data_IF_285886679098
#
_entry.id   IF_285886679098
#
_cell.length_a   1.000
_cell.length_b   1.000
_cell.length_c   1.000
_cell.angle_alpha   90.00
_cell.angle_beta   90.00
_cell.angle_gamma   90.00
#
_symmetry.space_group_name_H-M   'P 1'
#
loop_
_entity.id
_entity.type
_entity.pdbx_description
1 polymer ?
#
# COMPACT_ATOMS: atom_id res chain seq x y z
N UNK A 1 -14.79 -2.64 24.42
CA UNK A 1 -16.06 -3.64 23.70
C UNK A 1 -15.92 -4.22 23.19
N UNK A 2 -16.10 -5.49 23.13
CA UNK A 2 -15.67 -6.64 22.05
C UNK A 2 -16.69 -6.64 20.64
N UNK A 3 -16.51 -7.26 19.38
CA UNK A 3 -17.94 -7.38 18.94
C UNK A 3 -18.15 -8.22 18.97
N UNK A 4 -19.79 -8.21 19.21
CA UNK A 4 -20.65 -9.72 19.79
C UNK A 4 -21.45 -10.24 19.32
N UNK A 5 -21.77 -9.29 17.76
CA UNK A 5 -22.32 -9.37 16.18
C UNK A 5 -21.45 -10.34 15.90
N UNK A 6 -22.03 -11.85 15.66
CA UNK A 6 -21.01 -12.87 14.52
C UNK A 6 -21.27 -11.88 13.17
N UNK A 7 -22.72 -11.52 12.60
CA UNK A 7 -22.45 -10.80 11.49
C UNK A 7 -20.95 -9.83 11.17
N UNK A 8 -21.27 -9.08 11.99
CA UNK A 8 -19.98 -7.27 11.73
C UNK A 8 -18.52 -8.09 11.80
N UNK A 9 -18.75 -9.38 12.76
CA UNK A 9 -17.12 -9.94 12.85
C UNK A 9 -16.97 -10.60 11.28
N UNK A 10 -18.06 -11.25 10.76
CA UNK A 10 -18.00 -12.21 9.42
C UNK A 10 -17.69 -11.34 8.39
N UNK A 11 -18.90 -9.72 8.35
CA UNK A 11 -18.45 -9.10 7.19
C UNK A 11 -16.81 -8.27 7.29
N UNK A 12 -16.21 -7.81 8.33
CA UNK A 12 -15.31 -7.17 8.13
C UNK A 12 -14.13 -7.89 8.40
N UNK A 13 -14.32 -9.98 8.38
CA UNK A 13 -13.42 -10.80 8.01
C UNK A 13 -13.09 -10.79 6.78
N UNK A 14 -14.75 -10.57 5.65
CA UNK A 14 -14.62 -11.39 4.59
C UNK A 14 -13.94 -10.09 3.43
N UNK A 15 -14.09 -8.61 4.02
CA UNK A 15 -13.56 -7.96 3.67
C UNK A 15 -11.72 -7.60 3.78
N UNK A 16 -11.47 -8.31 5.37
CA UNK A 16 -10.07 -8.33 5.29
C UNK A 16 -9.29 -9.43 4.08
N UNK A 17 -9.89 -10.51 4.13
CA UNK A 17 -9.61 -11.53 3.13
C UNK A 17 -9.54 -10.92 1.64
N UNK A 18 -10.98 -10.56 0.98
CA UNK A 18 -11.00 -9.83 0.16
C UNK A 18 -9.93 -8.43 -0.02
N UNK A 19 -9.17 -7.92 0.80
CA UNK A 19 -8.78 -6.92 0.62
C UNK A 19 -6.76 -7.04 0.45
N UNK A 20 -6.43 -8.71 0.24
CA UNK A 20 -5.07 -9.80 0.48
C UNK A 20 -4.11 -8.54 -0.57
N UNK A 21 -4.62 -8.73 -1.61
CA UNK A 21 -3.79 -8.11 -2.82
C UNK A 21 -3.19 -6.43 -2.59
N UNK A 22 -4.12 -5.89 -1.79
CA UNK A 22 -3.86 -4.26 -1.38
C UNK A 22 -2.85 -4.00 -0.63
N UNK A 23 -2.95 -4.76 0.61
CA UNK A 23 -2.38 -5.70 1.56
C UNK A 23 -0.96 -5.48 1.41
N UNK A 24 -0.70 -6.81 0.04
CA UNK A 24 0.02 -7.13 -0.57
C UNK A 24 1.16 -6.00 -1.13
N UNK A 25 0.48 -4.72 -1.90
CA UNK A 25 1.44 -3.86 -2.74
C UNK A 25 1.92 -2.48 -0.99
N UNK A 26 1.02 -2.83 -0.22
CA UNK A 26 1.46 -1.80 0.52
C UNK A 26 2.60 -1.98 1.61
N UNK A 27 2.91 -3.38 1.73
CA UNK A 27 4.10 -3.95 1.90
C UNK A 27 5.42 -4.00 1.25
N UNK A 28 5.04 -3.68 -0.08
CA UNK A 28 6.22 -3.55 -1.12
C UNK A 28 6.72 -2.47 -0.59
N UNK A 29 6.21 -1.34 -0.12
CA UNK A 29 7.23 -0.12 0.36
C UNK A 29 7.43 -0.63 1.85
N UNK A 30 7.75 0.85 2.30
CA UNK A 30 7.72 1.18 4.09
C UNK A 30 6.68 1.19 4.15
N UNK A 31 5.71 0.78 5.01
CA UNK A 31 4.61 0.68 5.91
C UNK A 31 4.72 0.91 7.25
N UNK A 32 3.58 1.28 7.92
CA UNK A 32 3.10 1.05 9.35
C UNK A 32 2.08 0.89 9.35
N UNK A 33 1.96 -0.17 9.49
CA UNK A 33 0.42 -1.18 9.95
C UNK A 33 0.18 -1.01 11.09
N UNK A 34 -0.85 -0.84 11.99
CA UNK A 34 -1.08 -1.52 13.65
C UNK A 34 -2.42 -1.22 13.94
N UNK A 35 -2.52 -1.97 15.16
CA UNK A 35 -3.92 -2.04 15.25
C UNK A 35 -4.58 -1.16 16.39
N UNK A 36 -3.20 0.03 17.04
CA UNK A 36 -3.28 1.28 17.55
C UNK A 36 -4.74 2.23 16.70
N UNK A 37 -5.51 2.62 17.29
CA UNK A 37 -6.86 3.09 17.07
C UNK A 37 -5.99 4.69 16.80
N UNK A 38 -6.74 5.68 15.54
CA UNK A 38 -6.24 6.67 15.84
C UNK A 38 -7.10 7.68 15.33
N UNK A 39 -7.09 9.12 15.39
CA UNK A 39 -8.04 10.23 15.37
C UNK A 39 -7.86 10.65 13.57
N UNK A 40 -8.53 11.05 12.49
CA UNK A 40 -8.69 11.71 11.43
C UNK A 40 -8.05 12.86 11.45
N UNK A 41 -6.78 12.99 10.86
CA UNK A 41 -5.73 14.09 10.95
C UNK A 41 -4.34 13.60 11.66
N UNK A 42 -4.16 12.60 12.44
CA UNK A 42 -3.41 12.10 13.10
C UNK A 42 -1.94 12.05 12.40
N UNK A 43 -1.09 12.08 13.33
CA UNK A 43 0.20 11.99 12.21
C UNK A 43 1.29 10.91 13.18
N UNK A 44 1.58 9.94 11.65
CA UNK A 44 2.19 8.61 12.28
C UNK A 44 3.55 8.54 11.81
N UNK A 45 4.44 8.64 12.83
CA UNK A 45 5.92 8.62 12.63
C UNK A 45 6.36 7.10 11.59
N UNK A 46 7.04 7.32 10.81
CA UNK A 46 7.68 6.35 10.27
C UNK A 46 9.03 6.35 9.79
N UNK A 47 9.83 5.75 10.50
CA UNK A 47 11.25 6.12 10.51
C UNK A 47 12.09 5.04 9.67
N UNK A 48 13.02 5.62 8.74
CA UNK A 48 13.31 5.40 7.48
C UNK A 48 15.12 5.90 7.58
N UNK A 49 16.53 4.66 7.32
CA UNK A 49 17.58 5.15 7.17
C UNK A 49 18.17 5.54 5.76
N UNK A 50 18.69 6.28 5.99
CA UNK A 50 19.38 6.76 4.83
C UNK A 50 21.06 6.39 5.15
N UNK A 51 21.15 5.45 4.24
CA UNK A 51 22.54 5.59 4.15
C UNK A 51 23.35 6.30 3.74
N UNK A 52 24.87 6.19 4.75
CA UNK A 52 25.49 6.98 4.34
C UNK A 52 26.93 6.80 2.75
N UNK A 53 27.25 7.53 2.37
CA UNK A 53 28.13 7.29 1.75
C UNK A 53 29.15 6.46 1.72
N UNK A 54 29.89 5.28 1.37
CA UNK A 54 30.97 4.15 1.04
C UNK A 54 32.26 5.14 1.46
N UNK A 55 32.84 4.78 2.54
CA UNK A 55 34.14 5.31 2.69
C UNK A 55 34.96 4.14 2.55
N UNK A 56 35.89 4.64 1.89
CA UNK A 56 37.62 3.74 1.66
C UNK A 56 38.65 4.04 2.75
N UNK A 57 38.51 2.69 3.38
CA UNK A 57 39.36 2.53 4.83
C UNK A 57 40.74 2.45 4.09
N UNK A 58 41.39 3.88 4.25
CA UNK A 58 42.60 3.97 3.88
C UNK A 58 43.96 4.05 4.97
N UNK A 59 45.12 3.50 4.70
CA UNK A 59 46.56 3.60 5.85
C UNK A 59 46.28 4.95 6.85
N UNK A 60 45.83 6.22 5.29
CA UNK A 60 45.95 7.76 6.06
C UNK A 60 44.73 7.91 7.11
N UNK A 61 44.08 6.90 7.57
CA UNK A 61 42.72 7.62 7.70
C UNK A 61 43.26 6.43 9.35
N UNK A 62 44.41 5.47 9.84
CA UNK A 62 44.59 5.31 10.41
C UNK A 62 45.62 6.25 11.26
N UNK A 63 45.58 7.40 11.11
CA UNK A 63 47.24 8.08 11.69
C UNK A 63 46.34 9.37 11.98
N UNK A 64 44.68 9.51 12.00
CA UNK A 64 43.84 10.20 13.01
C UNK A 64 43.62 10.18 14.11
N UNK A 65 44.38 10.25 14.75
CA UNK A 65 44.33 10.39 16.22
C UNK A 65 43.68 11.07 17.19
N UNK A 66 42.71 11.64 16.36
CA UNK A 66 41.71 12.65 17.02
C UNK A 66 40.22 12.28 17.26
N UNK A 67 40.28 11.23 16.04
CA UNK A 67 38.48 11.19 15.86
C UNK A 67 38.33 9.27 16.04
N UNK A 68 39.58 8.80 16.68
CA UNK A 68 38.84 7.01 17.24
C UNK A 68 38.61 6.54 16.35
N UNK A 69 39.52 6.42 15.16
CA UNK A 69 39.43 5.22 14.21
C UNK A 69 38.58 4.53 13.31
N UNK A 70 37.41 5.23 13.33
CA UNK A 70 36.56 4.75 12.43
C UNK A 70 35.68 6.09 11.80
N UNK A 71 36.17 6.25 10.63
CA UNK A 71 34.85 8.18 9.99
C UNK A 71 33.91 7.04 10.00
N UNK A 72 32.77 7.87 10.89
CA UNK A 72 31.51 7.09 10.51
C UNK A 72 30.76 7.52 9.51
N UNK A 73 30.89 6.38 8.78
CA UNK A 73 29.43 6.32 7.59
C UNK A 73 28.25 7.54 8.20
N UNK A 74 27.55 8.35 7.33
CA UNK A 74 27.29 9.11 7.64
C UNK A 74 25.32 8.70 7.21
N UNK A 75 25.64 7.79 8.11
CA UNK A 75 24.06 7.48 8.02
C UNK A 75 23.58 7.98 9.25
N UNK A 76 22.18 8.74 8.50
CA UNK A 76 21.13 8.69 9.82
C UNK A 76 19.82 8.13 9.68
N UNK A 77 19.70 7.82 10.62
CA UNK A 77 17.95 7.92 10.87
C UNK A 77 17.08 8.88 11.09
N UNK A 78 16.16 9.06 10.01
CA UNK A 78 14.98 10.09 9.49
C UNK A 78 13.82 9.54 9.96
N UNK A 79 13.22 10.44 9.97
CA UNK A 79 11.49 10.13 10.51
C UNK A 79 11.19 10.98 9.54
N UNK A 80 9.51 10.34 8.62
CA UNK A 80 8.78 11.07 8.01
C UNK A 80 7.28 10.80 9.37
N UNK A 81 6.88 12.21 8.87
CA UNK A 81 5.31 11.66 9.61
C UNK A 81 4.67 12.36 8.52
N UNK A 82 3.66 10.57 8.51
CA UNK A 82 2.77 10.71 7.49
C UNK A 82 1.01 11.13 8.24
N UNK A 83 0.77 11.95 7.52
CA UNK A 83 -1.02 12.34 8.31
C UNK A 83 -2.16 11.21 7.70
N UNK A 84 -2.79 10.89 8.49
CA UNK A 84 -3.94 10.18 8.03
C UNK A 84 -5.16 10.79 7.55
N UNK A 85 -5.45 11.15 6.41
CA UNK A 85 -6.33 12.23 5.77
C UNK A 85 -7.22 11.53 4.97
N UNK A 86 -7.35 10.22 5.11
CA UNK A 86 -8.49 9.57 4.14
C UNK A 86 -9.08 8.64 5.10
N UNK A 87 -10.47 8.45 5.12
CA UNK A 87 -11.04 7.43 5.51
C UNK A 87 -12.39 6.63 4.77
N UNK A 88 -11.61 5.95 3.79
CA UNK A 88 -12.44 4.74 3.59
C UNK A 88 -13.48 4.24 4.65
N UNK A 89 -14.42 4.63 3.82
CA UNK A 89 -15.79 3.89 4.54
C UNK A 89 -16.77 2.83 3.63
N UNK A 90 -17.11 1.38 4.23
CA UNK A 90 -18.18 1.01 3.42
C UNK A 90 -19.32 0.70 4.72
N UNK A 91 -20.66 0.86 3.58
CA UNK A 91 -21.92 0.98 4.78
C UNK A 91 -22.74 -0.21 4.15
N UNK A 92 -22.67 -1.24 4.68
CA UNK A 92 -23.59 -2.72 4.21
C UNK A 92 -24.93 -2.16 5.22
N UNK A 93 -26.27 -2.11 4.28
CA UNK A 93 -27.46 -2.09 5.11
C UNK A 93 -28.22 -3.28 5.06
N UNK A 94 -29.09 -3.78 6.08
CA UNK A 94 -29.41 -4.89 6.35
C UNK A 94 -30.85 -4.90 6.94
N UNK A 95 -32.07 -5.20 6.02
CA UNK A 95 -33.30 -5.16 6.29
C UNK A 95 -33.84 -6.32 7.18
N UNK A 96 -34.95 -5.96 7.78
CA UNK A 96 -35.44 -7.46 8.61
C UNK A 96 -35.66 -8.44 8.00
N UNK A 97 -36.09 -8.25 6.28
CA UNK A 97 -36.03 -9.42 5.42
C UNK A 97 -34.46 -10.16 5.36
N UNK A 98 -33.72 -9.08 5.01
CA UNK A 98 -32.39 -10.11 5.14
C UNK A 98 -31.45 -10.67 6.08
N UNK A 99 -32.26 -10.49 7.43
CA UNK A 99 -32.15 -10.89 8.57
C UNK A 99 -32.11 -12.68 8.59
N UNK A 100 -33.59 -12.92 7.58
CA UNK A 100 -34.35 -14.50 7.48
C UNK A 100 -33.35 -15.09 6.80
N UNK A 101 -32.70 -14.39 5.61
CA UNK A 101 -31.85 -14.77 4.75
C UNK A 101 -30.62 -15.28 4.68
N UNK A 102 -30.49 -14.73 5.94
CA UNK A 102 -28.53 -14.31 6.23
C UNK A 102 -28.25 -15.75 6.62
N UNK A 103 -28.26 -16.54 6.51
CA UNK A 103 -27.45 -18.16 6.79
C UNK A 103 -26.35 -18.52 5.45
N UNK A 104 -26.86 -17.13 4.58
CA UNK A 104 -26.38 -17.44 3.17
C UNK A 104 -24.68 -17.08 2.97
N UNK A 105 -23.65 -17.81 2.68
CA UNK A 105 -22.03 -17.25 2.72
C UNK A 105 -21.99 -16.98 1.36
N UNK A 106 -22.68 -16.36 0.71
CA UNK A 106 -22.83 -15.38 -0.81
C UNK A 106 -23.17 -14.43 -0.21
N UNK A 107 -23.84 -13.97 0.96
CA UNK A 107 -24.11 -12.72 0.57
C UNK A 107 -23.14 -11.80 1.81
N UNK A 108 -22.22 -12.69 2.49
CA UNK A 108 -20.78 -12.08 3.49
C UNK A 108 -19.72 -11.87 2.08
N UNK A 109 -19.89 -12.62 1.40
CA UNK A 109 -18.94 -12.44 0.16
C UNK A 109 -19.11 -11.41 -1.29
N UNK A 110 -20.11 -11.26 -1.10
CA UNK A 110 -20.70 -10.11 -1.80
C UNK A 110 -19.90 -8.64 -0.84
N UNK A 111 -20.49 -8.52 0.37
CA UNK A 111 -19.89 -7.53 1.30
C UNK A 111 -18.65 -7.33 1.52
N UNK A 112 -18.05 -8.50 1.50
CA UNK A 112 -16.30 -8.48 1.56
C UNK A 112 -16.36 -7.80 -0.19
N UNK A 113 -16.41 -8.13 -1.50
CA UNK A 113 -16.17 -7.37 -2.87
C UNK A 113 -16.50 -6.14 -2.81
N UNK A 114 -17.91 -5.51 -2.15
CA UNK A 114 -18.04 -4.18 -2.01
C UNK A 114 -16.97 -3.33 -0.94
N UNK A 115 -16.62 -4.03 -0.15
CA UNK A 115 -15.43 -3.39 1.06
C UNK A 115 -13.88 -3.43 0.27
N UNK A 116 -13.60 -4.43 -0.72
CA UNK A 116 -12.49 -4.21 -1.28
C UNK A 116 -12.71 -3.17 -2.37
N UNK A 117 -13.57 -3.18 -3.16
CA UNK A 117 -14.10 -2.18 -4.10
C UNK A 117 -14.18 -0.07 -3.52
N UNK A 118 -14.31 -0.23 -2.45
CA UNK A 118 -13.91 1.15 -1.96
C UNK A 118 -12.70 1.16 -1.03
N UNK A 119 -12.80 0.25 -0.18
CA UNK A 119 -11.42 0.29 0.61
C UNK A 119 -10.36 -0.39 0.04
N UNK A 120 -10.15 -0.90 -0.32
CA UNK A 120 -9.00 -1.12 -1.72
C UNK A 120 -8.59 -0.55 -2.72
N UNK A 121 -9.55 0.40 -3.05
CA UNK A 121 -9.35 1.35 -4.50
C UNK A 121 -9.06 2.54 -4.14
N UNK A 122 -9.50 3.19 -2.75
CA UNK A 122 -9.06 3.77 -1.67
C UNK A 122 -7.48 3.83 -1.33
N UNK A 123 -7.50 2.73 -0.94
CA UNK A 123 -5.68 2.60 -0.49
C UNK A 123 -4.56 2.23 -1.81
N UNK A 124 -4.96 1.99 -3.19
CA UNK A 124 -4.55 1.87 -4.42
C UNK A 124 -4.33 3.88 -4.81
N UNK A 125 -5.73 4.41 -4.60
CA UNK A 125 -5.51 5.29 -4.97
C UNK A 125 -4.57 6.86 -4.80
N UNK A 126 -4.79 6.35 -3.02
CA UNK A 126 -4.11 6.84 -2.24
C UNK A 126 -2.49 6.74 -2.88
N UNK A 127 -1.77 5.64 -2.89
CA UNK A 127 -0.97 5.18 -3.20
C UNK A 127 -0.25 5.86 -4.84
N UNK A 128 -0.93 5.51 -5.66
CA UNK A 128 -1.01 6.25 -6.82
C UNK A 128 -1.32 7.48 -7.56
N UNK A 129 -1.29 8.58 -6.54
CA UNK A 129 -1.63 9.41 -6.20
C UNK A 129 -0.33 10.49 -5.92
N UNK A 130 0.44 9.62 -5.18
CA UNK A 130 1.57 9.96 -5.07
C UNK A 130 2.68 10.07 -6.59
N UNK A 131 2.54 9.23 -7.74
CA UNK A 131 3.27 9.39 -8.85
C UNK A 131 2.79 10.69 -9.78
N UNK A 132 3.05 11.44 -9.17
CA UNK A 132 2.72 13.15 -10.13
C UNK A 132 3.59 13.23 -10.79
N UNK A 133 4.11 14.29 -11.60
CA UNK A 133 4.74 15.20 -12.53
C UNK A 133 5.57 15.67 -11.35
N UNK A 134 4.90 16.49 -9.94
CA UNK A 134 5.25 17.44 -8.84
C UNK A 134 5.89 16.86 -8.02
N UNK A 135 5.44 15.34 -7.43
CA UNK A 135 5.49 14.91 -6.79
C UNK A 135 7.17 14.22 -6.73
N UNK A 136 7.31 13.32 -8.09
CA UNK A 136 8.36 12.68 -8.40
C UNK A 136 9.37 13.65 -9.65
N UNK A 137 9.97 14.01 -8.26
CA UNK A 137 11.24 15.06 -9.02
C UNK A 137 12.51 14.06 -9.42
N UNK A 138 12.49 12.77 -9.15
CA UNK A 138 13.64 12.22 -10.10
C UNK A 138 13.09 11.98 -11.81
N UNK A 139 12.22 12.38 -11.93
CA UNK A 139 11.63 12.90 -13.87
C UNK A 139 10.91 12.16 -14.33
N UNK A 140 10.88 12.51 -15.80
CA UNK A 140 9.42 11.76 -16.83
C UNK A 140 10.30 10.29 -17.05
N UNK A 141 10.11 9.61 -17.49
CA UNK A 141 10.45 8.33 -18.16
C UNK A 141 9.14 8.22 -19.11
N UNK A 142 9.57 8.53 -20.99
CA UNK A 142 9.04 7.93 -21.78
C UNK A 142 9.02 6.96 -22.33
N UNK A 143 7.84 6.56 -22.25
CA UNK A 143 7.85 4.82 -22.64
C UNK A 143 6.40 4.49 -23.53
N UNK A 144 6.27 4.63 -24.94
CA UNK A 144 5.49 4.48 -25.72
C UNK A 144 4.54 3.01 -25.43
N UNK A 145 5.04 1.61 -25.50
CA UNK A 145 5.07 0.45 -24.69
C UNK A 145 5.94 -0.61 -24.38
N UNK A 146 5.57 -0.96 -23.34
CA UNK A 146 6.18 -2.68 -22.40
C UNK A 146 6.97 -3.32 -23.95
N UNK A 147 8.34 -2.84 -23.56
CA UNK A 147 9.39 -3.99 -24.75
C UNK A 147 10.16 -4.70 -23.63
N UNK A 148 11.00 -5.77 -23.95
CA UNK A 148 12.21 -6.12 -23.08
C UNK A 148 13.16 -5.13 -23.30
N UNK A 149 13.50 -4.58 -24.29
CA UNK A 149 14.51 -3.20 -23.97
C UNK A 149 13.92 -1.96 -23.13
N UNK A 150 13.11 -1.83 -23.47
CA UNK A 150 12.19 -0.74 -22.36
C UNK A 150 12.35 -1.33 -20.88
N UNK A 151 11.94 -2.43 -20.37
CA UNK A 151 12.18 -2.49 -19.13
C UNK A 151 13.10 -2.49 -18.84
N UNK A 152 14.42 -3.39 -19.86
CA UNK A 152 16.01 -2.81 -19.46
C UNK A 152 16.58 -1.78 -18.68
N UNK A 153 16.14 -0.55 -20.12
CA UNK A 153 16.27 0.79 -19.67
C UNK A 153 15.60 1.36 -18.45
N UNK A 154 14.61 1.07 -18.11
CA UNK A 154 14.43 1.39 -16.56
C UNK A 154 14.87 0.90 -15.52
N UNK A 155 16.14 -0.37 -15.60
CA UNK A 155 16.51 -0.94 -14.91
C UNK A 155 17.69 -0.19 -14.60
N UNK A 156 18.24 0.68 -15.71
CA UNK A 156 19.75 1.54 -15.35
C UNK A 156 19.27 2.70 -14.52
N UNK A 157 17.77 3.22 -14.57
CA UNK A 157 17.34 4.51 -13.90
C UNK A 157 17.61 3.83 -12.53
N UNK A 158 17.27 3.05 -12.10
CA UNK A 158 17.57 2.27 -10.74
C UNK A 158 19.19 2.01 -10.33
N UNK A 159 19.84 1.33 -11.68
CA UNK A 159 21.24 1.45 -11.52
C UNK A 159 22.07 2.90 -11.16
N UNK A 160 21.45 3.91 -11.78
CA UNK A 160 21.72 4.29 -11.60
C UNK A 160 22.48 5.88 -10.06
N UNK A 161 21.71 5.11 -9.59
CA UNK A 161 21.20 5.13 -8.21
C UNK A 161 22.02 4.44 -7.00
N UNK A 162 22.53 3.47 -7.49
CA UNK A 162 23.26 2.30 -7.04
C UNK A 162 22.51 1.17 -6.18
N UNK A 163 21.36 1.05 -6.54
CA UNK A 163 19.77 0.54 -5.86
C UNK A 163 18.52 -0.06 -6.76
N UNK A 164 19.05 -1.11 -7.62
CA UNK A 164 18.82 -2.05 -8.82
C UNK A 164 17.69 -2.88 -8.16
N UNK A 165 18.30 -3.49 -6.75
CA UNK A 165 17.34 -4.36 -6.28
C UNK A 165 16.16 -4.15 -5.63
N UNK A 166 16.14 -2.46 -4.90
CA UNK A 166 15.19 -2.50 -4.04
C UNK A 166 14.24 -1.22 -4.96
N UNK A 167 14.03 -1.74 -5.91
CA UNK A 167 13.07 -0.64 -6.69
C UNK A 167 11.61 -1.24 -6.94
N UNK A 168 10.89 -1.10 -6.80
CA UNK A 168 9.44 -1.08 -7.01
C UNK A 168 9.15 -0.61 -8.76
N UNK A 169 8.40 -1.17 -9.40
CA UNK A 169 7.84 -1.14 -10.54
C UNK A 169 6.35 -0.63 -10.75
N UNK A 170 5.64 0.01 -10.62
CA UNK A 170 4.39 0.17 -10.55
C UNK A 170 3.86 0.54 -12.27
N UNK A 171 2.89 -0.38 -12.44
CA UNK A 171 2.78 -0.08 -13.93
C UNK A 171 0.90 -0.21 -13.85
N UNK A 172 0.26 0.60 -15.22
CA UNK A 172 -0.94 0.85 -15.37
C UNK A 172 -1.37 -0.96 -15.78
N UNK A 173 -2.93 -0.92 -16.06
CA UNK A 173 -3.38 -2.41 -16.21
C UNK A 173 -3.00 -2.49 -17.59
N UNK A 174 -2.71 -1.52 -18.53
CA UNK A 174 -2.76 -1.78 -20.10
C UNK A 174 -1.13 -2.41 -20.31
N UNK A 175 0.31 -1.59 -19.50
CA UNK A 175 1.41 -1.75 -19.61
C UNK A 175 1.61 -3.00 -18.69
N UNK A 176 0.98 -3.02 -17.71
CA UNK A 176 1.09 -4.74 -17.02
C UNK A 176 0.57 -5.98 -17.68
N UNK A 177 -0.35 -5.65 -18.36
CA UNK A 177 -1.20 -6.62 -19.43
C UNK A 177 0.19 -6.95 -20.58
N UNK A 178 1.08 -5.78 -21.11
CA UNK A 178 1.64 -5.83 -22.57
C UNK A 178 3.25 -6.65 -22.08
N UNK A 179 3.51 -6.31 -20.43
CA UNK A 179 4.57 -7.19 -19.48
C UNK A 179 4.29 -8.46 -19.72
N UNK A 180 3.22 -9.28 -18.92
CA UNK A 180 3.14 -10.39 -18.97
C UNK A 180 2.78 -11.20 -20.81
N UNK A 181 2.71 -10.14 -21.74
CA UNK A 181 2.55 -11.09 -22.91
C UNK A 181 3.88 -11.22 -23.12
N UNK A 182 4.75 -10.30 -22.89
CA UNK A 182 6.14 -10.92 -23.17
C UNK A 182 7.07 -11.92 -22.37
N UNK A 183 6.50 -12.48 -21.41
CA UNK A 183 6.86 -13.09 -20.34
C UNK A 183 6.67 -14.70 -21.07
N UNK A 184 7.12 -15.30 -21.73
CA UNK A 184 7.34 -16.73 -22.26
C UNK A 184 6.95 -17.60 -20.56
N UNK A 185 5.51 -18.42 -21.19
CA UNK A 185 4.93 -19.53 -19.96
C UNK A 185 6.10 -20.05 -19.60
N UNK A 186 7.52 -20.74 -20.50
CA UNK A 186 8.64 -21.26 -19.37
C UNK A 186 10.02 -20.87 -18.45
N UNK A 187 8.92 -19.26 -18.37
CA UNK A 187 9.94 -18.31 -17.49
C UNK A 187 9.33 -18.41 -16.28
N UNK A 188 8.34 -18.55 -15.93
CA UNK A 188 6.99 -18.71 -14.70
C UNK A 188 7.31 -20.46 -14.01
N UNK A 189 7.87 -20.79 -13.69
CA UNK A 189 8.12 -21.98 -12.92
C UNK A 189 6.90 -22.13 -11.75
N UNK A 190 5.65 -22.28 -12.75
CA UNK A 190 4.72 -22.68 -11.59
C UNK A 190 3.73 -21.40 -10.98
N UNK A 191 4.43 -20.81 -10.76
CA UNK A 191 3.02 -19.49 -10.03
C UNK A 191 2.57 -18.32 -10.94
N UNK A 192 1.40 -18.50 -11.08
CA UNK A 192 0.39 -17.82 -11.25
C UNK A 192 0.37 -15.96 -11.15
N UNK A 193 1.52 -15.23 -11.79
CA UNK A 193 1.54 -14.19 -11.54
C UNK A 193 0.11 -13.21 -11.53
N UNK A 194 -0.89 -13.56 -12.38
CA UNK A 194 -1.95 -13.00 -12.86
C UNK A 194 -3.37 -12.98 -11.57
N UNK A 195 -2.83 -13.85 -10.45
CA UNK A 195 -3.63 -13.94 -9.17
C UNK A 195 -3.61 -12.81 -8.59
N UNK A 196 -2.20 -12.40 -8.23
CA UNK A 196 -2.33 -11.25 -7.24
C UNK A 196 -2.04 -9.73 -7.76
N UNK A 197 -1.90 -9.67 -8.91
CA UNK A 197 -0.92 -8.39 -9.43
C UNK A 197 0.69 -8.16 -9.22
N UNK A 198 1.35 -8.87 -8.67
CA UNK A 198 1.93 -8.66 -8.09
C UNK A 198 3.47 -10.14 -8.38
N UNK A 199 4.55 -9.32 -9.54
CA UNK A 199 5.54 -9.88 -9.70
C UNK A 199 6.71 -9.78 -9.16
N UNK A 200 7.39 -10.82 -8.22
CA UNK A 200 8.79 -10.50 -7.53
C UNK A 200 9.96 -10.84 -8.26
N UNK A 201 10.74 -10.46 -8.12
CA UNK A 201 11.92 -10.48 -8.52
C UNK A 201 12.42 -10.38 -10.21
N UNK A 202 11.55 -9.80 -11.08
CA UNK A 202 11.58 -10.12 -12.29
C UNK A 202 12.20 -9.01 -12.90
N UNK A 203 13.14 -9.13 -13.63
CA UNK A 203 14.15 -8.25 -14.34
C UNK A 203 15.42 -7.40 -12.97
N UNK A 204 15.58 -8.38 -12.09
CA UNK A 204 16.34 -7.43 -10.77
C UNK A 204 15.45 -6.34 -10.24
N UNK A 205 14.07 -6.71 -10.57
CA UNK A 205 13.27 -5.56 -9.64
C UNK A 205 12.82 -5.90 -8.43
N UNK A 206 12.47 -5.64 -7.26
CA UNK A 206 11.90 -5.87 -6.15
C UNK A 206 10.63 -6.77 -6.67
N UNK A 207 9.84 -5.77 -6.93
CA UNK A 207 8.52 -6.39 -7.28
C UNK A 207 7.95 -5.52 -8.21
N UNK A 208 6.94 -5.70 -9.26
CA UNK A 208 6.15 -5.33 -10.23
C UNK A 208 5.02 -5.55 -9.49
N UNK A 209 4.44 -4.48 -9.67
CA UNK A 209 3.04 -4.16 -9.43
C UNK A 209 1.69 -3.76 -10.42
N UNK A 210 0.75 -4.25 -10.44
CA UNK A 210 -0.32 -4.29 -11.11
C UNK A 210 -1.44 -2.52 -10.16
N UNK A 211 -1.47 -1.93 -10.69
CA UNK A 211 -2.61 -0.48 -10.39
C UNK A 211 -3.84 -0.18 -11.71
N UNK A 212 -4.49 -0.20 -11.39
CA UNK A 212 -5.78 0.15 -12.44
C UNK A 212 -6.19 1.92 -11.81
N UNK A 213 -5.53 2.15 -10.57
CA UNK A 213 -6.15 3.46 -10.12
C UNK A 213 -4.59 4.48 -10.01
N UNK A 214 -4.13 4.79 -11.68
CA UNK A 214 -2.71 5.57 -11.72
C UNK A 214 -3.19 7.04 -12.16
N UNK A 215 -2.90 8.11 -11.94
CA UNK A 215 -2.89 9.15 -12.52
C UNK A 215 -3.15 9.69 -13.90
N UNK A 216 -4.53 10.25 -14.34
CA UNK A 216 -4.31 10.33 -15.73
C UNK A 216 -2.95 10.72 -16.45
N UNK A 217 -2.69 10.30 -17.73
CA UNK A 217 -1.36 10.29 -18.31
C UNK A 217 -0.39 9.85 -17.92
N UNK A 218 -0.16 9.24 -16.51
CA UNK A 218 0.54 8.65 -16.10
C UNK A 218 0.56 7.19 -16.24
N UNK A 219 1.18 6.19 -17.07
CA UNK A 219 1.53 4.60 -17.36
C UNK A 219 1.92 3.36 -16.30
N UNK A 220 3.06 4.33 -15.11
CA UNK A 220 3.40 3.81 -13.89
C UNK A 220 4.45 4.53 -13.62
N UNK A 221 5.36 3.92 -12.40
CA UNK A 221 6.06 3.93 -11.69
C UNK A 221 7.24 3.84 -11.33
N UNK A 222 8.29 4.51 -11.19
CA UNK A 222 9.91 3.32 -10.72
C UNK A 222 9.89 3.96 -9.03
N UNK A 223 10.05 3.15 -8.03
CA UNK A 223 10.04 3.52 -7.14
C UNK A 223 11.02 2.93 -6.05
N UNK A 224 11.95 3.12 -5.31
CA UNK A 224 12.59 2.76 -4.33
C UNK A 224 11.99 2.06 -3.41
N UNK A 225 11.62 0.99 -2.72
CA UNK A 225 11.33 0.42 -2.05
C UNK A 225 10.83 1.10 -0.54
N UNK A 226 11.94 1.73 0.00
CA UNK A 226 12.35 2.87 1.05
C UNK A 226 11.51 4.49 0.73
N UNK A 227 10.94 4.01 -1.09
CA UNK A 227 10.87 5.66 -1.56
C UNK A 227 9.52 6.13 -1.15
N UNK A 228 8.51 5.71 -0.32
CA UNK A 228 7.09 5.93 -0.15
C UNK A 228 6.73 5.22 1.24
N UNK A 229 6.01 5.89 2.24
CA UNK A 229 5.60 5.64 3.25
C UNK A 229 4.33 5.46 3.12
N UNK A 230 3.50 4.37 3.78
CA UNK A 230 2.57 4.30 3.80
C UNK A 230 2.26 3.59 5.21
N UNK A 231 0.84 4.79 6.14
CA UNK A 231 0.53 4.47 7.32
C UNK A 231 -1.10 4.17 6.95
N UNK A 232 -1.21 2.99 8.14
CA UNK A 232 -2.86 2.48 8.10
C UNK A 232 -2.77 2.42 9.41
N UNK A 233 -4.41 2.67 9.22
CA UNK A 233 -4.76 2.75 11.78
C UNK A 233 -5.96 2.37 11.22
N UNK A 234 -6.64 1.46 12.42
CA UNK A 234 -7.96 1.53 12.28
C UNK A 234 -8.41 2.98 13.20
N UNK A 235 -9.90 3.67 13.03
CA UNK A 235 -10.88 4.68 13.37
C UNK A 235 -10.93 4.50 14.81
N UNK A 236 -10.71 5.77 15.34
CA UNK A 236 -11.07 5.80 17.19
C UNK A 236 -12.68 6.13 16.63
N UNK A 237 -13.13 5.35 17.78
CA UNK A 237 -14.45 5.44 18.03
C UNK A 237 -15.01 6.38 18.90
N UNK A 238 -15.98 7.94 18.55
CA UNK A 238 -15.59 9.31 19.25
C UNK A 238 -17.03 8.60 21.04
N UNK A 239 -17.38 8.29 20.32
CA UNK A 239 -18.70 7.50 21.29
C UNK A 239 -19.02 5.90 21.09
N UNK A 240 -18.05 5.01 22.42
CA UNK A 240 -18.54 3.71 22.12
C UNK A 240 -19.98 3.16 22.65
N UNK A 241 -20.40 4.35 23.76
CA UNK A 241 -21.86 4.13 23.86
C UNK A 241 -22.63 3.93 23.35
N UNK A 242 -22.60 5.24 22.47
CA UNK A 242 -24.18 5.21 21.07
C UNK A 242 -23.82 4.44 20.81
N UNK A 243 -22.72 3.40 19.99
CA UNK A 243 -23.03 2.20 19.26
C UNK A 243 -23.26 0.97 19.93
N UNK A 244 -24.24 0.05 20.07
CA UNK A 244 -24.07 -1.33 20.39
C UNK A 244 -23.41 -2.24 20.34
N UNK A 245 -22.60 -2.09 19.08
CA UNK A 245 -21.16 -3.31 18.72
C UNK A 245 -20.50 -2.17 17.94
N UNK A 246 -19.59 -2.22 18.53
CA UNK A 246 -18.14 -1.50 17.80
C UNK A 246 -16.75 -1.86 18.32
N UNK A 247 -15.80 -2.20 17.38
CA UNK A 247 -14.82 -2.84 17.70
C UNK A 247 -13.41 -2.63 16.55
N UNK A 248 -11.96 -2.90 16.70
CA UNK A 248 -11.04 -3.03 15.95
C UNK A 248 -10.92 -5.00 15.69
N UNK A 249 -10.77 -4.83 14.37
CA UNK A 249 -10.58 -6.22 13.78
C UNK A 249 -9.40 -6.27 13.09
N UNK A 250 -8.84 -7.29 13.25
CA UNK A 250 -7.33 -7.18 12.74
C UNK A 250 -6.51 -8.75 12.13
N UNK A 251 -6.27 -8.60 10.98
CA UNK A 251 -5.62 -9.88 10.14
C UNK A 251 -4.36 -10.27 11.13
N UNK A 252 -3.84 -11.93 10.53
CA UNK A 252 -2.90 -12.10 11.32
C UNK A 252 -1.83 -10.91 10.88
N UNK A 253 -1.42 -10.21 10.02
CA UNK A 253 -0.44 -9.07 9.09
C UNK A 253 -0.59 -7.34 10.20
N UNK A 254 -1.64 -7.52 11.14
CA UNK A 254 -1.75 -6.33 11.80
C UNK A 254 -2.32 -5.20 11.37
N UNK A 255 -3.17 -6.07 9.64
CA UNK A 255 -3.99 -4.84 9.09
C UNK A 255 -5.23 -4.97 9.82
N UNK A 256 -6.02 -3.60 10.05
CA UNK A 256 -6.87 -3.24 11.19
C UNK A 256 -8.19 -2.45 10.78
N UNK A 257 -9.07 -3.01 10.66
CA UNK A 257 -10.23 -2.29 10.43
C UNK A 257 -11.21 -1.80 11.65
N UNK A 258 -11.76 -0.55 11.68
CA UNK A 258 -12.55 -0.72 12.50
C UNK A 258 -14.34 -1.01 11.81
N UNK A 259 -15.15 -1.45 12.82
CA UNK A 259 -16.33 -1.96 12.73
C UNK A 259 -17.30 -1.61 13.68
N UNK A 260 -18.35 -1.56 13.01
CA UNK A 260 -19.36 -0.56 13.82
C UNK A 260 -20.67 -0.96 13.33
N UNK A 261 -21.44 -1.10 14.54
CA UNK A 261 -23.25 -1.67 14.04
C UNK A 261 -23.55 -0.49 14.68
N UNK A 262 -24.87 0.58 13.88
CA UNK A 262 -26.09 1.04 14.23
C UNK A 262 -27.03 0.77 13.43
N UNK A 263 -28.18 1.20 14.16
CA UNK A 263 -29.58 1.21 13.51
C UNK A 263 -30.24 2.65 12.96
N UNK A 264 -31.08 2.66 12.36
CA UNK A 264 -31.35 3.99 11.73
C UNK A 264 -33.13 3.52 12.18
N UNK A 265 -33.55 4.24 13.29
CA UNK A 265 -34.60 4.40 13.57
C UNK A 265 -36.00 5.11 12.90
N UNK A 266 -35.78 5.47 11.99
CA UNK A 266 -36.79 6.13 11.03
C UNK A 266 -37.03 5.15 9.62
N UNK A 267 -35.91 4.29 9.75
CA UNK A 267 -35.97 3.45 8.00
C UNK A 267 -35.97 1.90 8.74
N UNK A 268 -35.84 1.43 9.89
CA UNK A 268 -35.24 0.29 10.79
C UNK A 268 -34.93 -0.70 9.75
N UNK A 269 -33.76 0.14 9.69
CA UNK A 269 -32.51 -0.78 9.02
C UNK A 269 -31.62 -0.50 9.96
N UNK A 270 -30.76 -2.12 10.12
CA UNK A 270 -29.86 -1.94 10.54
C UNK A 270 -28.29 -1.92 9.57
N UNK A 271 -27.11 -1.15 10.09
CA UNK A 271 -26.09 -0.83 9.00
C UNK A 271 -24.30 -1.16 10.20
N UNK A 272 -24.03 -1.79 8.76
CA UNK A 272 -22.95 -2.16 9.05
C UNK A 272 -21.66 -1.22 8.72
N UNK A 273 -20.90 -0.82 9.31
CA UNK A 273 -19.97 0.07 8.94
C UNK A 273 -18.98 -0.27 9.38
N UNK A 274 -17.72 -0.35 8.10
CA UNK A 274 -16.42 -0.62 8.13
C UNK A 274 -15.70 0.38 7.31
N UNK A 275 -14.56 0.38 8.15
CA UNK A 275 -13.88 2.17 7.79
C UNK A 275 -12.34 1.65 8.23
N UNK A 276 -11.08 2.62 7.65
CA UNK A 276 -9.88 2.29 8.18
C UNK A 276 -9.37 4.34 7.49
N UNK A 277 -8.68 4.74 8.36
CA UNK A 277 -7.47 5.69 7.85
C UNK A 277 -6.15 5.42 7.63
N UNK A 278 -6.44 6.11 6.60
CA UNK A 278 -4.83 5.68 5.34
C UNK A 278 -3.95 6.79 5.46
N UNK A 279 -2.92 6.96 5.02
CA UNK A 279 -2.03 8.29 4.91
C UNK A 279 -0.74 7.47 3.96
N UNK A 280 -0.10 8.38 3.26
CA UNK A 280 0.95 8.21 2.57
C UNK A 280 1.63 9.38 2.28
N UNK A 281 3.19 9.31 2.28
CA UNK A 281 3.97 10.35 1.83
C UNK A 281 5.07 9.64 0.94
N UNK A 282 5.64 10.74 -0.06
CA UNK A 282 6.83 10.29 -0.88
C UNK A 282 8.38 10.93 0.17
N UNK A 283 8.94 9.79 0.50
CA UNK A 283 10.20 9.70 1.36
C UNK A 283 11.29 10.14 0.47
N UNK A 284 11.78 9.39 -0.45
CA UNK A 284 12.34 9.87 -1.57
C UNK A 284 12.55 10.56 -2.98
N UNK A 285 12.05 11.42 -2.98
CA UNK A 285 11.01 11.77 -4.56
C UNK A 285 12.27 12.20 -5.37
N UNK A 286 13.41 12.53 -5.14
CA UNK A 286 14.22 12.74 -6.33
C UNK A 286 14.49 11.47 -6.85
N UNK A 287 14.47 10.45 -5.98
CA UNK A 287 14.92 8.66 -6.57
C UNK A 287 13.60 8.06 -7.18
N UNK A 288 12.26 9.01 -6.92
CA UNK A 288 11.12 8.28 -7.53
C UNK A 288 10.89 8.47 -9.28
N UNK A 289 10.84 7.78 -9.92
CA UNK A 289 9.74 8.53 -11.26
C UNK A 289 8.60 8.11 -11.80
N UNK A 290 8.08 9.15 -12.61
CA UNK A 290 7.00 8.45 -13.04
C UNK A 290 6.84 7.85 -15.02
N UNK A 291 6.48 7.27 -15.24
CA UNK A 291 6.66 6.76 -16.86
C UNK A 291 4.67 7.24 -17.24
N UNK A 292 5.53 7.84 -18.25
CA UNK A 292 3.90 8.81 -19.28
C UNK A 292 4.13 8.24 -20.61
N UNK A 293 3.36 7.84 -21.61
CA UNK A 293 2.88 7.16 -22.68
C UNK A 293 4.07 8.69 -23.59
N UNK A 294 4.70 8.46 -24.54
CA UNK A 294 5.47 9.26 -25.63
C UNK A 294 4.21 10.19 -25.97
#
# INVERSE_FOLDING_TARGET
MSLTSPGVVKTTNEILVALAPEITMVKQFTYDISDTVADFGAKVRVPFITAGTAENYGADNCADTNTGNYAHATGSLSDVFVTLDKQPKVTVPITQTDKLELPNDSFWAKAGEAGRNVIGSSISKEICGNFTAEKCLGGKITMASVTKNAVAKLRNYAAAKGRIADYVLVLDGDYYADLISLLDSNVFGGVDPIQNGVIEKLYGFRSILCSYDMPAGIKGALVPADGLAVAVRPVAIPDPQAYPECGVVSDEEGFSLTALRFTDFATAKAYYNVTTLIGTDLIRPNETYYIAAS
#
